data_IF_388183657469
#
_entry.id   IF_388183657469
#
_cell.length_a   1.000
_cell.length_b   1.000
_cell.length_c   1.000
_cell.angle_alpha   90.00
_cell.angle_beta   90.00
_cell.angle_gamma   90.00
#
_symmetry.space_group_name_H-M   'P 1'
#
loop_
_entity.id
_entity.type
_entity.pdbx_description
1 polymer ?
#
# COMPACT_ATOMS: atom_id res chain seq x y z
N UNK A 1 -11.31 -22.97 -35.77
CA UNK A 1 -10.44 -22.76 -36.38
C UNK A 1 -9.17 -22.90 -35.44
N UNK A 2 -8.69 -23.73 -35.46
CA UNK A 2 -7.53 -23.98 -34.06
C UNK A 2 -6.51 -22.60 -34.64
N UNK A 3 -6.17 -21.82 -33.49
CA UNK A 3 -5.59 -20.65 -33.08
C UNK A 3 -3.99 -21.32 -33.13
N UNK A 4 -2.92 -21.47 -33.62
CA UNK A 4 -1.67 -21.18 -33.68
C UNK A 4 -1.33 -20.58 -32.55
N UNK A 5 -0.36 -20.88 -31.31
CA UNK A 5 0.70 -20.13 -30.93
C UNK A 5 1.25 -19.07 -31.29
N UNK A 6 0.84 -18.43 -31.37
CA UNK A 6 2.17 -16.97 -32.10
C UNK A 6 3.45 -16.94 -31.08
N UNK A 7 4.53 -17.87 -31.77
CA UNK A 7 5.61 -18.06 -31.35
C UNK A 7 6.12 -16.51 -32.48
N UNK A 8 5.75 -15.73 -32.46
CA UNK A 8 6.51 -14.23 -32.83
C UNK A 8 6.14 -13.06 -32.23
N UNK A 9 6.18 -12.88 -31.21
CA UNK A 9 6.32 -11.15 -30.54
C UNK A 9 7.44 -10.63 -30.33
N UNK A 10 8.72 -10.98 -30.81
CA UNK A 10 9.52 -10.16 -31.61
C UNK A 10 9.42 -9.24 -31.68
N UNK A 11 8.71 -7.84 -31.25
CA UNK A 11 8.72 -6.79 -31.47
C UNK A 11 9.86 -6.13 -31.92
N UNK A 12 10.59 -6.02 -33.26
CA UNK A 12 11.31 -4.95 -33.39
C UNK A 12 11.23 -3.86 -33.15
N UNK A 13 12.04 -3.80 -32.15
CA UNK A 13 12.75 -2.02 -31.34
C UNK A 13 13.35 -1.12 -32.08
N UNK A 14 12.30 -0.34 -33.11
CA UNK A 14 13.49 0.68 -33.77
C UNK A 14 13.94 1.26 -32.77
N UNK A 15 15.15 1.52 -32.99
CA UNK A 15 15.73 2.09 -32.20
C UNK A 15 16.44 2.04 -30.56
N UNK A 16 16.96 0.81 -30.73
CA UNK A 16 17.24 0.44 -29.54
C UNK A 16 18.73 1.65 -29.19
N UNK A 17 18.48 2.32 -28.06
CA UNK A 17 19.14 2.77 -27.05
C UNK A 17 20.14 1.45 -26.44
N UNK A 18 21.41 1.79 -26.15
CA UNK A 18 22.53 1.02 -26.07
C UNK A 18 21.84 0.78 -24.27
N UNK A 19 21.70 -0.57 -24.15
CA UNK A 19 20.82 -1.28 -22.72
C UNK A 19 21.73 -0.89 -22.02
N UNK A 20 20.94 -0.03 -20.56
CA UNK A 20 21.49 0.18 -19.74
C UNK A 20 22.46 -0.77 -18.85
N UNK A 21 23.47 -0.89 -18.75
CA UNK A 21 24.33 -1.87 -18.11
C UNK A 21 23.90 -2.50 -16.73
N UNK A 22 23.02 -3.89 -16.62
CA UNK A 22 22.50 -4.07 -15.75
C UNK A 22 22.98 -3.94 -14.37
N UNK A 23 21.94 -3.16 -13.37
CA UNK A 23 22.51 -3.19 -12.29
C UNK A 23 23.48 -4.18 -11.52
N UNK A 24 24.53 -3.87 -10.53
CA UNK A 24 25.49 -4.64 -10.17
C UNK A 24 24.49 -6.21 -9.09
N UNK A 25 23.73 -5.95 -9.38
CA UNK A 25 23.03 -7.06 -8.47
C UNK A 25 22.49 -7.43 -9.34
N UNK A 26 21.94 -7.33 -10.34
CA UNK A 26 20.81 -8.38 -11.67
C UNK A 26 22.09 -9.83 -11.99
N UNK A 27 20.88 -10.52 -11.47
CA UNK A 27 21.69 -11.50 -11.66
C UNK A 27 22.02 -11.58 -13.02
N UNK A 28 23.50 -12.58 -13.76
CA UNK A 28 24.41 -12.69 -14.81
C UNK A 28 23.59 -13.04 -16.30
N UNK A 29 22.51 -14.08 -15.43
CA UNK A 29 21.89 -14.42 -16.61
C UNK A 29 19.99 -13.60 -16.79
N UNK A 30 20.22 -12.52 -16.42
CA UNK A 30 19.11 -11.58 -16.45
C UNK A 30 17.66 -12.39 -15.74
N UNK A 31 16.32 -11.34 -15.32
CA UNK A 31 15.32 -11.73 -15.04
C UNK A 31 14.97 -13.60 -15.64
N UNK A 32 14.55 -13.94 -14.60
CA UNK A 32 13.69 -15.29 -15.28
C UNK A 32 11.99 -14.76 -15.79
N UNK A 33 11.63 -13.98 -15.90
CA UNK A 33 10.14 -13.31 -16.55
C UNK A 33 10.15 -11.94 -16.68
N UNK A 34 10.01 -11.25 -18.04
CA UNK A 34 10.01 -9.69 -18.18
C UNK A 34 8.56 -9.74 -18.91
N UNK A 35 7.89 -8.70 -18.40
CA UNK A 35 6.98 -8.01 -18.75
C UNK A 35 6.83 -6.66 -19.60
N UNK A 36 6.54 -6.14 -20.60
CA UNK A 36 5.73 -4.66 -20.96
C UNK A 36 4.54 -4.19 -20.53
N UNK A 37 4.48 -3.25 -20.35
CA UNK A 37 3.08 -2.25 -19.67
C UNK A 37 2.99 -1.69 -20.18
N UNK A 38 1.77 -1.16 -20.62
CA UNK A 38 1.09 0.97 -20.79
C UNK A 38 0.88 0.84 -19.62
N UNK A 39 1.89 1.84 -18.02
CA UNK A 39 1.02 2.33 -17.48
C UNK A 39 0.60 3.88 -17.43
N UNK A 40 -0.06 4.32 -16.65
CA UNK A 40 -0.52 6.02 -16.79
C UNK A 40 0.39 6.82 -16.69
N UNK A 41 1.74 5.95 -15.72
CA UNK A 41 3.02 6.98 -15.39
C UNK A 41 3.93 6.39 -16.45
N UNK A 42 4.21 5.84 -17.15
CA UNK A 42 4.82 5.25 -17.94
C UNK A 42 4.57 4.24 -18.97
N UNK A 43 4.87 4.73 -20.58
CA UNK A 43 4.28 3.88 -21.91
C UNK A 43 4.85 2.69 -22.10
N UNK A 44 5.80 3.04 -21.61
CA UNK A 44 7.12 1.66 -22.08
C UNK A 44 7.50 1.11 -20.50
N UNK A 45 6.97 0.73 -19.23
CA UNK A 45 7.06 0.44 -18.16
C UNK A 45 7.51 -0.99 -18.14
N UNK A 46 8.27 -2.07 -17.53
CA UNK A 46 8.30 -3.47 -17.33
C UNK A 46 8.70 -3.88 -15.90
N UNK A 47 7.88 -5.36 -15.83
CA UNK A 47 8.13 -5.57 -14.82
C UNK A 47 8.87 -6.83 -15.18
N UNK A 48 9.81 -7.12 -14.26
CA UNK A 48 11.22 -8.23 -14.26
C UNK A 48 10.66 -9.32 -13.03
N UNK A 49 10.59 -9.95 -13.09
CA UNK A 49 10.43 -11.20 -12.12
C UNK A 49 11.85 -12.30 -12.05
N UNK A 50 13.02 -11.91 -10.41
CA UNK A 50 13.96 -12.86 -10.25
C UNK A 50 13.22 -13.57 -9.24
N UNK A 51 13.01 -15.17 -9.49
CA UNK A 51 12.85 -16.05 -8.51
C UNK A 51 13.93 -16.63 -7.81
N UNK A 52 13.44 -16.70 -6.16
CA UNK A 52 12.09 -16.88 -6.46
C UNK A 52 11.50 -15.52 -5.33
N UNK A 53 11.98 -14.82 -5.36
CA UNK A 53 11.11 -13.80 -4.29
C UNK A 53 11.31 -12.37 -4.37
N UNK A 54 12.19 -11.93 -5.59
CA UNK A 54 12.53 -10.52 -6.00
C UNK A 54 11.05 -10.22 -7.25
N UNK A 55 10.47 -8.85 -6.65
CA UNK A 55 9.68 -8.94 -8.90
C UNK A 55 10.68 -7.20 -8.70
N UNK A 56 10.75 -6.34 -9.73
CA UNK A 56 11.50 -4.98 -10.28
C UNK A 56 10.27 -4.68 -11.17
N UNK A 57 9.80 -3.43 -10.98
CA UNK A 57 9.33 -2.42 -11.58
C UNK A 57 10.11 -1.23 -12.33
N UNK A 58 10.28 -1.50 -13.42
CA UNK A 58 11.18 -0.28 -14.26
C UNK A 58 9.99 0.69 -15.20
N UNK A 59 10.14 1.65 -14.49
CA UNK A 59 9.27 3.16 -15.28
C UNK A 59 10.03 3.93 -15.61
N UNK A 60 9.72 4.62 -16.88
CA UNK A 60 10.47 5.60 -17.80
C UNK A 60 9.73 7.00 -17.07
N UNK A 61 9.61 8.01 -16.36
CA UNK A 61 9.20 9.07 -16.00
C UNK A 61 9.23 10.11 -16.89
N UNK A 62 8.05 10.66 -17.40
CA UNK A 62 8.03 11.93 -17.95
C UNK A 62 8.58 12.35 -19.42
N UNK A 63 9.26 13.14 -19.99
CA UNK A 63 9.38 13.40 -21.96
C UNK A 63 10.89 12.93 -21.48
N UNK A 64 11.68 13.05 -21.02
CA UNK A 64 13.14 12.60 -20.45
C UNK A 64 13.11 11.07 -20.38
N UNK A 65 12.17 10.38 -20.09
CA UNK A 65 12.32 8.97 -19.83
C UNK A 65 13.36 9.17 -18.88
N UNK A 66 13.34 9.26 -17.75
CA UNK A 66 14.42 9.12 -16.53
C UNK A 66 13.14 7.69 -16.29
N UNK A 67 14.86 6.54 -16.28
CA UNK A 67 14.42 5.42 -15.18
C UNK A 67 14.07 5.32 -13.84
N UNK A 68 12.81 4.79 -13.40
CA UNK A 68 12.53 4.72 -11.85
C UNK A 68 12.81 3.04 -11.55
N UNK A 69 13.27 2.57 -10.79
CA UNK A 69 13.31 1.28 -10.70
C UNK A 69 12.68 1.22 -9.20
N UNK A 70 12.09 0.49 -8.65
CA UNK A 70 11.19 -0.02 -7.95
C UNK A 70 11.70 -2.14 -7.26
N UNK A 71 11.99 -2.26 -6.42
CA UNK A 71 12.14 -3.26 -6.31
C UNK A 71 11.00 -4.32 -5.24
N UNK A 72 10.74 -5.33 -5.25
CA UNK A 72 9.82 -5.71 -4.22
C UNK A 72 10.60 -7.00 -3.96
N UNK A 73 10.81 -7.53 -2.37
CA UNK A 73 11.48 -8.15 -2.10
C UNK A 73 10.68 -9.25 -1.19
N UNK A 74 10.06 -10.50 -1.39
CA UNK A 74 9.42 -11.27 -0.55
C UNK A 74 9.95 -12.12 -0.09
N UNK A 75 10.24 -11.77 1.69
CA UNK A 75 11.04 -12.83 2.60
C UNK A 75 10.30 -13.51 3.37
N UNK A 76 9.83 -14.90 3.19
CA UNK A 76 9.18 -15.88 4.39
C UNK A 76 10.16 -15.64 5.67
N UNK A 77 8.60 -15.33 6.71
CA UNK A 77 9.26 -15.63 8.05
C UNK A 77 8.94 -16.85 8.92
N UNK A 78 8.26 -17.29 8.54
CA UNK A 78 7.28 -18.55 8.84
C UNK A 78 5.89 -18.94 8.17
N UNK A 79 5.81 -20.07 8.48
CA UNK A 79 4.33 -20.21 7.77
C UNK A 79 2.80 -19.36 7.75
N UNK A 80 2.34 -19.10 6.50
CA UNK A 80 1.58 -17.79 6.44
C UNK A 80 2.41 -16.23 7.18
N UNK A 81 3.70 -16.33 7.23
CA UNK A 81 3.99 -14.95 6.91
C UNK A 81 5.02 -14.34 6.22
N UNK A 82 4.88 -13.56 5.71
CA UNK A 82 6.00 -13.02 5.06
C UNK A 82 6.34 -11.16 5.27
N UNK A 83 7.45 -10.89 4.88
CA UNK A 83 7.65 -9.33 4.83
C UNK A 83 7.92 -8.78 3.49
N UNK A 84 7.36 -8.15 3.23
CA UNK A 84 7.57 -7.16 1.88
C UNK A 84 8.53 -6.12 2.49
N UNK A 85 9.87 -6.16 1.73
CA UNK A 85 10.84 -4.81 1.23
C UNK A 85 10.72 -4.70 0.59
N UNK A 86 10.69 -3.06 -0.02
CA UNK A 86 10.58 -2.31 -1.26
C UNK A 86 12.01 -1.53 -1.50
N UNK A 87 12.81 -1.29 -2.04
CA UNK A 87 13.78 -0.43 -2.59
C UNK A 87 13.24 0.32 -3.67
N UNK A 88 13.60 1.59 -3.86
CA UNK A 88 13.99 1.96 -5.05
C UNK A 88 15.54 3.06 -5.39
N UNK A 89 16.14 2.29 -6.26
CA UNK A 89 17.52 3.62 -6.32
C UNK A 89 17.66 4.34 -6.64
N UNK A 90 16.53 5.02 -7.80
CA UNK A 90 16.86 6.61 -8.08
C UNK A 90 15.42 7.18 -8.12
N UNK A 91 16.17 8.71 -8.00
CA UNK A 91 14.74 9.56 -7.72
C UNK A 91 15.14 11.05 -8.72
N UNK A 92 13.70 10.99 -9.76
CA UNK A 92 13.76 12.16 -10.31
C UNK A 92 13.68 13.57 -9.45
N UNK A 93 14.61 15.01 -9.81
CA UNK A 93 14.41 15.89 -9.33
C UNK A 93 13.04 16.25 -9.08
N UNK A 94 12.66 16.62 -7.99
CA UNK A 94 10.92 16.97 -7.74
C UNK A 94 11.26 18.28 -8.45
N UNK A 95 10.49 18.83 -9.00
CA UNK A 95 10.07 20.59 -9.49
C UNK A 95 9.32 20.85 -8.20
N UNK A 96 9.60 21.54 -7.52
CA UNK A 96 8.41 22.46 -6.72
C UNK A 96 7.68 23.19 -7.86
N UNK A 97 6.22 23.13 -7.41
CA UNK A 97 5.66 24.34 -8.89
C UNK A 97 4.52 25.04 -7.97
N UNK A 98 5.01 26.30 -8.14
CA UNK A 98 3.96 27.09 -6.83
C UNK A 98 2.65 27.14 -7.03
N UNK A 99 2.52 26.94 -8.64
CA UNK A 99 1.19 26.96 -9.45
C UNK A 99 0.44 25.50 -9.12
N UNK A 100 1.10 24.90 -8.67
CA UNK A 100 0.82 23.42 -8.15
C UNK A 100 0.51 23.28 -6.98
N UNK A 101 1.17 24.17 -6.07
CA UNK A 101 0.63 24.20 -4.47
C UNK A 101 -0.10 25.47 -4.24
N UNK A 102 -0.44 26.02 -5.11
CA UNK A 102 -1.46 27.28 -5.02
C UNK A 102 -3.24 27.13 -5.37
N UNK A 103 -2.60 25.62 -6.48
CA UNK A 103 -4.30 25.17 -7.55
C UNK A 103 -4.58 23.81 -7.22
N UNK A 104 -4.33 23.47 -6.43
CA UNK A 104 -4.03 21.68 -6.56
C UNK A 104 -4.55 21.77 -5.36
N UNK A 105 -5.26 20.39 -5.35
CA UNK A 105 -6.26 19.49 -3.76
C UNK A 105 -4.96 19.42 -2.97
N UNK A 106 -5.25 19.91 -1.46
CA UNK A 106 -4.57 20.09 -0.62
C UNK A 106 -3.47 19.29 -0.38
N UNK A 107 -4.27 17.97 -0.54
CA UNK A 107 -3.90 16.55 -0.40
C UNK A 107 -2.31 16.08 -1.08
N UNK A 108 -2.10 16.88 -2.71
CA UNK A 108 -1.30 17.04 -3.43
C UNK A 108 -0.22 17.95 -3.02
N UNK A 109 -0.23 19.16 -2.62
CA UNK A 109 0.38 20.01 -2.11
C UNK A 109 1.12 19.81 -0.89
N UNK A 110 0.29 19.34 0.08
CA UNK A 110 1.24 18.45 1.32
C UNK A 110 1.95 17.50 0.92
N UNK A 111 1.63 16.18 0.06
CA UNK A 111 2.79 15.21 -0.46
C UNK A 111 4.08 16.09 -1.36
N UNK A 112 4.08 17.36 -2.39
CA UNK A 112 4.62 17.95 -2.86
C UNK A 112 5.40 18.64 -2.00
N UNK A 113 5.43 19.09 -0.84
CA UNK A 113 5.89 19.79 0.21
C UNK A 113 6.71 18.14 0.66
N UNK A 114 6.55 17.86 1.44
CA UNK A 114 6.78 16.33 1.67
C UNK A 114 8.02 15.90 0.82
N UNK A 115 7.99 16.13 -0.87
CA UNK A 115 8.67 15.38 -1.44
C UNK A 115 9.99 16.36 -1.55
N UNK A 116 9.42 18.03 -1.21
CA UNK A 116 10.57 18.64 -0.99
C UNK A 116 11.71 19.08 0.09
N UNK A 117 10.36 18.47 1.11
CA UNK A 117 11.23 18.91 2.34
C UNK A 117 12.21 17.36 3.44
N UNK A 118 11.48 16.16 3.02
CA UNK A 118 11.45 15.32 3.41
C UNK A 118 11.41 13.92 2.64
N UNK A 119 12.47 13.70 1.08
CA UNK A 119 12.14 12.73 0.05
C UNK A 119 11.91 11.81 0.69
N UNK A 120 12.52 10.98 1.72
CA UNK A 120 12.80 10.00 2.54
C UNK A 120 11.00 9.56 2.80
N UNK A 121 10.60 10.15 3.87
CA UNK A 121 8.84 9.81 4.21
C UNK A 121 8.22 9.82 2.81
N UNK A 122 8.40 11.00 2.12
CA UNK A 122 7.53 11.54 1.00
C UNK A 122 7.67 9.53 0.23
N UNK A 123 8.69 8.63 -0.13
CA UNK A 123 8.87 8.18 -0.75
C UNK A 123 8.01 7.29 0.25
N UNK A 124 7.90 6.40 1.17
CA UNK A 124 7.66 5.44 1.71
C UNK A 124 6.19 5.85 1.63
N UNK A 125 5.73 7.38 2.16
CA UNK A 125 4.23 7.45 1.93
C UNK A 125 3.44 6.64 0.79
N UNK A 126 4.19 7.20 -0.58
CA UNK A 126 4.16 6.93 -1.76
C UNK A 126 4.06 5.67 -2.15
N UNK A 127 4.97 4.66 -1.64
CA UNK A 127 4.76 3.08 -1.41
C UNK A 127 3.71 2.57 -0.50
N UNK A 128 3.37 2.74 0.78
CA UNK A 128 2.18 2.76 1.57
C UNK A 128 1.30 2.80 0.44
N UNK A 129 0.50 3.88 -0.24
CA UNK A 129 -0.77 4.16 -1.31
C UNK A 129 -0.67 3.44 -2.24
N UNK A 130 0.46 2.79 -2.97
CA UNK A 130 0.53 1.76 -4.12
C UNK A 130 -0.28 0.56 -3.30
N UNK A 131 0.88 0.02 -2.29
CA UNK A 131 0.92 -1.17 -2.02
C UNK A 131 -0.38 -1.71 -0.76
N UNK A 132 -0.81 -0.63 -0.35
CA UNK A 132 -2.65 -0.50 0.46
C UNK A 132 -3.03 -1.16 -0.48
N UNK A 133 -3.24 -0.75 -1.58
CA UNK A 133 -4.60 -1.50 -2.27
C UNK A 133 -4.21 -2.93 -2.57
N UNK A 134 -2.98 -3.28 -3.33
CA UNK A 134 -2.61 -4.85 -2.92
C UNK A 134 -2.38 -5.99 -1.82
N UNK A 135 -2.11 -5.26 -0.72
CA UNK A 135 -1.95 -5.69 0.55
C UNK A 135 -3.93 -6.17 0.70
N UNK A 136 -5.13 -5.29 0.74
CA UNK A 136 -5.97 -5.43 1.07
C UNK A 136 -6.52 -6.74 0.31
N UNK A 137 -6.18 -6.66 -1.32
CA UNK A 137 -6.85 -8.11 -1.95
C UNK A 137 -6.06 -9.05 -1.59
N UNK A 138 -5.37 -9.02 -1.50
CA UNK A 138 -4.33 -9.80 -0.48
C UNK A 138 -4.35 -11.05 0.22
N UNK A 139 -4.88 -9.80 1.47
CA UNK A 139 -5.15 -10.28 2.63
C UNK A 139 -6.91 -11.17 2.44
N UNK A 140 -7.77 -10.35 2.03
CA UNK A 140 -8.93 -10.96 1.52
C UNK A 140 -8.83 -12.56 1.11
N UNK A 141 -7.48 -12.39 -0.01
CA UNK A 141 -7.34 -13.84 -0.49
C UNK A 141 -6.98 -14.79 0.33
N UNK A 142 -5.52 -14.37 1.50
CA UNK A 142 -5.79 -15.09 2.57
C UNK A 142 -6.81 -15.81 3.36
N UNK A 143 -7.85 -14.91 3.68
CA UNK A 143 -8.60 -14.82 4.56
C UNK A 143 -9.60 -15.97 3.79
N UNK A 144 -9.91 -15.83 2.61
CA UNK A 144 -10.69 -16.93 1.65
C UNK A 144 -10.17 -18.24 2.23
N UNK A 145 -9.10 -18.72 1.84
CA UNK A 145 -7.95 -19.50 1.91
C UNK A 145 -8.38 -19.75 3.02
N UNK A 146 -8.32 -19.35 4.44
CA UNK A 146 -8.11 -19.92 5.27
C UNK A 146 -9.80 -20.14 5.92
N UNK A 147 -10.49 -20.04 5.58
CA UNK A 147 -12.27 -19.87 5.26
C UNK A 147 -12.11 -21.21 5.27
N UNK A 148 -12.15 -21.42 3.58
CA UNK A 148 -11.97 -22.52 2.62
C UNK A 148 -10.95 -24.31 3.37
N UNK A 149 -9.88 -23.53 4.11
CA UNK A 149 -9.10 -24.52 5.41
C UNK A 149 -10.21 -24.88 6.87
N UNK A 150 -10.77 -24.31 7.58
CA UNK A 150 -11.40 -24.59 8.50
C UNK A 150 -12.59 -25.79 7.87
N UNK A 151 -13.50 -25.01 6.73
CA UNK A 151 -14.38 -25.77 6.35
C UNK A 151 -13.94 -27.08 5.70
N UNK A 152 -12.93 -27.14 4.98
CA UNK A 152 -12.38 -28.42 4.66
C UNK A 152 -12.10 -29.26 5.90
N UNK A 153 -11.50 -28.45 7.25
CA UNK A 153 -11.28 -29.89 8.06
C UNK A 153 -12.54 -29.93 9.11
N UNK A 154 -13.74 -29.43 9.05
CA UNK A 154 -14.78 -29.32 9.51
C UNK A 154 -15.55 -30.50 8.95
N UNK A 155 -15.51 -30.39 7.66
CA UNK A 155 -16.42 -31.45 6.79
C UNK A 155 -15.80 -33.07 6.30
N UNK A 156 -14.46 -32.58 6.66
CA UNK A 156 -13.81 -34.32 6.50
C UNK A 156 -14.09 -35.29 7.57
N UNK A 157 -14.64 -36.05 7.14
CA UNK A 157 -15.30 -36.87 7.58
C UNK A 157 -14.39 -37.64 8.50
N UNK A 158 -14.49 -37.76 9.37
CA UNK A 158 -13.76 -38.17 11.14
C UNK A 158 -12.72 -39.15 10.53
N UNK A 159 -12.06 -39.02 9.87
CA UNK A 159 -11.27 -40.30 9.43
C UNK A 159 -11.01 -41.37 11.09
N UNK A 160 -11.81 -41.92 10.26
CA UNK A 160 -11.62 -44.02 10.68
C UNK A 160 -10.16 -43.40 11.17
N UNK A 161 -9.85 -43.55 12.35
CA UNK A 161 -8.52 -43.85 13.01
C UNK A 161 -8.07 -45.36 12.20
N UNK A 162 -7.37 -45.23 11.68
CA UNK A 162 -7.33 -46.49 10.45
C UNK A 162 -6.30 -47.92 11.48
N UNK A 163 -7.19 -48.56 11.78
CA UNK A 163 -7.24 -49.42 12.88
C UNK A 163 -5.68 -50.48 11.91
N UNK A 164 -4.87 -50.57 13.26
CA UNK A 164 -3.40 -50.40 12.89
C UNK A 164 -2.95 -52.26 12.34
N UNK A 165 -4.49 -52.46 11.41
CA UNK A 165 -3.33 -53.83 10.45
C UNK A 165 -3.01 -53.56 9.33
N UNK A 166 -2.07 -53.87 8.86
CA UNK A 166 -1.96 -53.38 7.58
C UNK A 166 -1.29 -52.36 7.25
N UNK A 167 0.08 -51.58 7.16
CA UNK A 167 1.02 -50.28 6.37
C UNK A 167 1.69 -50.99 5.27
N UNK A 168 1.13 -51.27 4.51
CA UNK A 168 2.62 -51.78 3.72
C UNK A 168 2.86 -50.29 2.98
N UNK A 169 4.55 -50.73 3.34
CA UNK A 169 5.63 -49.51 2.66
C UNK A 169 4.79 -49.07 1.71
N UNK A 170 4.55 -47.76 1.30
CA UNK A 170 4.83 -46.78 -0.29
C UNK A 170 6.23 -47.04 -0.02
N UNK A 171 6.77 -47.38 -1.45
CA UNK A 171 8.41 -47.85 -1.17
C UNK A 171 8.68 -46.08 -2.04
N UNK A 172 9.32 -45.19 -2.18
CA UNK A 172 9.99 -44.36 -2.60
C UNK A 172 10.19 -44.18 -4.07
N UNK A 173 10.33 -45.84 -4.48
CA UNK A 173 10.12 -46.51 -6.03
C UNK A 173 9.53 -45.72 -6.58
N UNK A 174 7.64 -46.44 -5.71
CA UNK A 174 6.64 -46.58 -6.10
C UNK A 174 5.93 -44.92 -6.54
N UNK A 175 6.47 -43.69 -5.52
CA UNK A 175 6.20 -42.21 -5.92
C UNK A 175 6.67 -41.72 -6.99
N UNK A 176 8.45 -42.49 -7.74
CA UNK A 176 9.11 -42.16 -9.04
C UNK A 176 8.21 -42.44 -10.10
N UNK A 177 7.63 -43.82 -10.21
CA UNK A 177 7.42 -44.49 -11.34
C UNK A 177 5.85 -44.14 -11.53
N UNK A 178 5.12 -43.03 -10.58
CA UNK A 178 3.75 -42.52 -10.76
C UNK A 178 4.48 -40.90 -11.41
N UNK A 179 5.39 -40.67 -11.09
CA UNK A 179 5.86 -39.14 -11.74
C UNK A 179 6.15 -39.54 -13.09
N UNK A 180 6.99 -40.50 -13.20
CA UNK A 180 7.26 -40.58 -15.10
C UNK A 180 6.35 -41.36 -15.75
N UNK A 181 5.25 -42.12 -15.64
CA UNK A 181 3.75 -42.08 -16.39
C UNK A 181 3.11 -41.03 -16.72
N UNK A 182 3.64 -40.20 -17.06
CA UNK A 182 2.83 -38.86 -17.69
C UNK A 182 1.45 -39.20 -18.61
N UNK A 183 0.13 -39.02 -18.62
CA UNK A 183 -0.17 -39.27 -19.82
C UNK A 183 -2.18 -39.75 -19.68
N UNK A 184 -2.92 -38.55 -18.84
CA UNK A 184 -3.56 -38.54 -19.01
C UNK A 184 -4.50 -37.76 -17.99
N UNK A 185 -4.12 -37.86 -16.22
CA UNK A 185 -4.35 -37.97 -15.46
C UNK A 185 -4.47 -36.06 -15.27
N UNK A 186 -3.11 -35.91 -15.04
CA UNK A 186 -2.46 -34.75 -14.75
C UNK A 186 -3.24 -33.28 -15.54
N UNK A 187 -4.24 -33.65 -16.84
CA UNK A 187 -5.01 -32.70 -17.66
C UNK A 187 -6.52 -32.48 -16.02
N UNK A 188 -6.65 -33.11 -15.12
CA UNK A 188 -7.85 -32.79 -14.59
C UNK A 188 -8.10 -32.44 -13.08
N UNK A 189 -6.95 -32.59 -12.53
CA UNK A 189 -6.43 -31.80 -11.34
C UNK A 189 -6.02 -30.37 -11.56
N UNK A 190 -7.08 -29.40 -11.68
CA UNK A 190 -7.16 -28.48 -11.15
C UNK A 190 -7.04 -27.86 -9.94
N UNK A 191 -5.56 -27.59 -9.63
CA UNK A 191 -4.99 -26.89 -8.36
C UNK A 191 -6.14 -25.82 -7.71
N UNK A 192 -6.04 -26.20 -6.27
CA UNK A 192 -7.12 -25.79 -5.43
C UNK A 192 -7.37 -24.00 -5.71
N UNK A 193 -6.30 -23.61 -6.17
CA UNK A 193 -5.91 -22.33 -6.55
C UNK A 193 -5.98 -21.84 -7.56
N UNK A 194 -6.44 -22.52 -8.55
CA UNK A 194 -7.17 -22.48 -10.45
C UNK A 194 -8.87 -22.79 -9.97
N UNK A 195 -9.17 -23.37 -8.44
CA UNK A 195 -10.76 -23.02 -8.55
C UNK A 195 -11.30 -22.26 -7.50
N UNK A 196 -10.22 -21.55 -6.60
CA UNK A 196 -10.53 -20.85 -5.52
C UNK A 196 -10.44 -18.92 -5.74
N UNK A 197 -9.57 -19.26 -7.15
CA UNK A 197 -9.46 -17.99 -8.40
C UNK A 197 -10.13 -17.81 -9.33
N UNK A 198 -11.14 -17.07 -8.81
CA UNK A 198 -11.67 -16.84 -10.41
C UNK A 198 -10.49 -15.94 -11.30
N UNK A 199 -10.08 -16.23 -11.89
CA UNK A 199 -9.34 -15.49 -13.38
C UNK A 199 -9.83 -15.83 -14.74
N UNK A 200 -10.69 -15.37 -15.09
CA UNK A 200 -11.48 -15.84 -16.29
C UNK A 200 -10.69 -14.78 -17.70
N UNK A 201 -9.64 -13.91 -17.10
CA UNK A 201 -9.37 -12.47 -18.21
C UNK A 201 -8.13 -13.24 -18.95
N UNK A 202 -7.68 -12.76 -19.89
CA UNK A 202 -6.14 -13.14 -20.57
C UNK A 202 -5.05 -12.55 -19.93
N UNK A 203 -5.47 -11.68 -19.29
CA UNK A 203 -4.54 -11.22 -18.30
C UNK A 203 -3.93 -11.95 -17.16
N UNK A 204 -5.10 -12.55 -16.61
CA UNK A 204 -4.51 -14.01 -15.41
C UNK A 204 -3.55 -14.74 -16.35
N UNK A 205 -3.36 -14.86 -17.62
CA UNK A 205 -2.22 -15.92 -17.92
C UNK A 205 -0.94 -15.97 -17.51
N UNK A 206 -0.83 -14.75 -17.07
CA UNK A 206 0.70 -14.79 -16.22
C UNK A 206 0.79 -15.51 -15.14
N UNK A 207 -0.32 -15.21 -14.04
CA UNK A 207 -0.19 -15.38 -12.85
C UNK A 207 -0.52 -16.80 -13.19
N UNK A 208 -1.59 -17.43 -14.23
CA UNK A 208 -1.16 -18.95 -13.76
C UNK A 208 -0.12 -19.55 -14.28
N UNK A 209 0.78 -18.75 -15.47
CA UNK A 209 2.33 -19.50 -15.94
C UNK A 209 2.81 -19.70 -14.39
N UNK A 210 3.09 -18.07 -13.38
CA UNK A 210 3.90 -18.63 -12.57
C UNK A 210 4.09 -19.32 -11.52
N UNK A 211 2.33 -19.60 -11.39
CA UNK A 211 2.22 -20.40 -9.96
C UNK A 211 2.45 -21.93 -10.88
N UNK A 212 2.49 -22.37 -11.73
CA UNK A 212 2.51 -23.52 -12.67
C UNK A 212 4.20 -23.70 -12.47
N UNK A 213 4.82 -22.25 -12.37
CA UNK A 213 6.04 -22.39 -12.45
C UNK A 213 6.64 -23.10 -11.08
N UNK A 214 6.17 -21.97 -9.77
CA UNK A 214 6.32 -22.61 -8.91
C UNK A 214 5.99 -23.57 -8.14
N UNK A 215 4.72 -24.10 -8.68
CA UNK A 215 4.78 -26.00 -8.74
C UNK A 215 5.62 -26.58 -9.40
N UNK A 216 6.00 -26.92 -9.90
CA UNK A 216 6.87 -27.48 -11.04
C UNK A 216 8.59 -27.20 -10.57
N UNK A 217 9.21 -26.14 -10.31
CA UNK A 217 10.14 -25.95 -9.78
C UNK A 217 11.03 -25.85 -8.37
N UNK A 218 9.76 -24.78 -7.66
CA UNK A 218 9.58 -25.13 -6.03
C UNK A 218 9.03 -25.76 -5.60
N UNK A 219 8.89 -26.97 -6.46
CA UNK A 219 8.45 -27.79 -5.22
C UNK A 219 6.79 -27.78 -4.80
N UNK A 220 5.95 -26.84 -5.69
CA UNK A 220 4.14 -26.21 -4.66
C UNK A 220 4.52 -25.03 -3.45
N UNK A 221 5.80 -24.85 -3.49
CA UNK A 221 5.55 -23.79 -2.15
C UNK A 221 5.48 -24.44 -0.93
N UNK A 222 5.39 -24.07 0.23
CA UNK A 222 5.13 -24.31 1.81
C UNK A 222 3.62 -24.59 1.87
N UNK A 223 2.65 -24.60 0.58
CA UNK A 223 1.14 -24.78 0.47
C UNK A 223 0.95 -26.08 -0.21
N UNK A 224 1.56 -27.55 -0.64
CA UNK A 224 1.25 -28.10 -0.98
C UNK A 224 0.65 -29.52 -0.63
N UNK A 225 0.82 -29.63 0.97
CA UNK A 225 0.79 -30.33 1.68
C UNK A 225 -0.80 -30.24 2.56
N UNK A 226 -0.46 -28.39 2.81
CA UNK A 226 -2.23 -28.04 3.32
C UNK A 226 -3.23 -27.61 2.46
N UNK A 227 -2.81 -27.59 1.08
CA UNK A 227 -3.96 -27.40 -0.27
C UNK A 227 -4.51 -28.74 -0.68
N UNK A 228 -3.91 -29.69 -0.49
CA UNK A 228 -4.38 -31.12 -1.11
C UNK A 228 -5.87 -31.27 0.00
N UNK A 229 -5.34 -31.19 1.39
CA UNK A 229 -6.45 -31.73 2.17
C UNK A 229 -7.99 -30.40 1.67
N UNK A 230 -7.98 -29.41 0.99
CA UNK A 230 -8.45 -28.20 0.55
C UNK A 230 -9.55 -28.54 -0.53
N UNK A 231 -8.96 -29.47 -1.39
CA UNK A 231 -9.37 -29.85 -3.00
C UNK A 231 -10.53 -31.12 -2.44
N UNK A 232 -11.06 -31.73 -1.68
CA UNK A 232 -11.71 -32.46 -1.14
C UNK A 232 -13.13 -31.98 -1.19
N UNK A 233 -13.45 -30.90 -0.59
CA UNK A 233 -14.47 -30.15 -0.10
C UNK A 233 -15.05 -28.96 -0.81
N UNK A 234 -14.75 -27.96 -1.25
CA UNK A 234 -14.30 -26.47 -1.79
C UNK A 234 -15.18 -26.53 -3.04
N UNK A 235 -15.91 -27.44 -3.56
CA UNK A 235 -16.32 -27.08 -5.27
C UNK A 235 -17.07 -25.93 -5.65
N UNK A 236 -17.92 -25.26 -4.53
CA UNK A 236 -19.38 -24.63 -4.80
C UNK A 236 -19.61 -23.49 -4.07
N UNK A 237 -18.32 -22.77 -3.96
CA UNK A 237 -18.40 -21.14 -3.63
C UNK A 237 -17.38 -19.92 -4.14
N UNK A 238 -17.96 -18.59 -4.12
CA UNK A 238 -17.33 -17.72 -4.56
C UNK A 238 -17.79 -16.91 -3.42
N UNK A 239 -16.61 -16.32 -2.48
CA UNK A 239 -16.70 -15.68 -1.30
C UNK A 239 -17.00 -14.33 -1.83
N UNK A 240 -17.87 -13.60 -1.80
CA UNK A 240 -17.68 -11.85 -2.08
C UNK A 240 -18.24 -10.76 -1.26
N UNK A 241 -18.85 -11.10 0.06
CA UNK A 241 -18.73 -10.37 1.27
C UNK A 241 -17.30 -9.30 1.12
N UNK A 242 -17.33 -8.25 1.20
CA UNK A 242 -16.42 -7.56 1.52
C UNK A 242 -15.99 -7.16 3.22
N UNK A 243 -14.73 -7.25 4.15
CA UNK A 243 -14.47 -7.15 5.39
C UNK A 243 -15.53 -6.29 5.92
N UNK A 244 -15.58 -6.51 6.69
CA UNK A 244 -16.23 -5.39 8.02
C UNK A 244 -15.19 -4.15 8.20
N UNK A 245 -15.58 -3.01 7.90
CA UNK A 245 -15.08 -1.97 8.46
C UNK A 245 -14.08 -1.52 9.16
N UNK A 246 -14.31 -2.14 10.29
CA UNK A 246 -13.26 -2.29 11.26
C UNK A 246 -11.99 -2.92 11.01
N UNK A 247 -12.09 -4.45 10.90
CA UNK A 247 -11.23 -5.31 9.98
C UNK A 247 -10.69 -4.72 8.97
N UNK A 248 -11.22 -4.41 7.88
CA UNK A 248 -10.49 -3.26 6.57
C UNK A 248 -9.47 -2.37 7.12
N UNK A 249 -10.40 -1.53 8.55
CA UNK A 249 -8.69 -0.56 8.95
C UNK A 249 -7.91 -0.93 9.67
N UNK A 250 -8.42 -1.94 10.62
CA UNK A 250 -6.79 -2.99 11.39
C UNK A 250 -6.09 -3.54 9.65
N UNK A 251 -6.26 -3.89 8.67
CA UNK A 251 -5.41 -4.19 7.51
C UNK A 251 -5.12 -3.48 6.88
N UNK A 252 -5.76 -2.06 6.71
CA UNK A 252 -5.42 -1.04 6.22
C UNK A 252 -4.10 -0.16 6.78
N UNK A 253 -4.19 -0.40 8.84
CA UNK A 253 -3.10 0.43 9.35
C UNK A 253 -1.71 0.58 8.85
N UNK A 254 -1.39 1.69 8.04
CA UNK A 254 0.25 1.85 7.78
C UNK A 254 0.72 1.94 9.17
N UNK A 255 -0.25 2.51 10.36
CA UNK A 255 0.92 2.55 11.97
C UNK A 255 1.64 1.39 12.16
N UNK A 256 0.65 0.37 12.05
CA UNK A 256 1.26 -1.09 12.60
C UNK A 256 1.88 -1.89 11.67
N UNK A 257 1.71 -1.76 10.43
CA UNK A 257 2.58 -2.19 9.00
C UNK A 257 3.99 -1.56 8.66
N UNK A 258 4.06 -0.44 8.91
CA UNK A 258 4.88 0.41 8.67
C UNK A 258 5.45 1.27 9.85
N UNK A 259 4.95 2.53 10.01
CA UNK A 259 5.17 3.75 10.78
C UNK A 259 5.86 3.60 12.00
N UNK A 260 4.97 2.33 13.02
CA UNK A 260 5.77 1.93 14.01
C UNK A 260 7.11 1.37 14.32
N UNK A 261 7.48 0.91 12.74
CA UNK A 261 8.83 -0.18 12.25
C UNK A 261 10.20 1.03 12.28
N UNK A 262 9.25 1.91 10.75
CA UNK A 262 10.18 2.69 10.14
C UNK A 262 10.70 4.26 11.47
N UNK A 263 12.28 4.18 11.79
CA UNK A 263 12.36 5.39 12.47
C UNK A 263 12.00 6.79 12.11
N UNK A 264 12.42 6.44 10.61
CA UNK A 264 12.02 8.16 10.05
C UNK A 264 10.29 8.73 9.72
N UNK A 265 9.26 7.51 9.75
CA UNK A 265 8.25 7.68 9.69
C UNK A 265 7.70 8.27 10.79
N UNK A 266 7.98 7.55 12.19
CA UNK A 266 7.86 7.02 13.66
C UNK A 266 8.14 8.54 14.49
N UNK A 267 9.33 9.50 13.82
CA UNK A 267 9.69 10.50 13.89
C UNK A 267 8.66 11.42 13.31
N UNK A 268 8.92 11.41 12.16
CA UNK A 268 7.97 12.19 11.60
C UNK A 268 6.55 12.62 12.09
N UNK A 269 5.94 11.26 12.30
CA UNK A 269 4.09 10.99 13.09
C UNK A 269 4.74 12.02 14.75
N UNK A 270 5.63 11.97 14.96
CA UNK A 270 5.78 12.63 16.57
C UNK A 270 6.13 14.19 16.32
N UNK A 271 7.09 14.63 15.53
CA UNK A 271 7.07 15.79 14.96
C UNK A 271 5.23 16.63 14.20
N UNK A 272 4.67 15.86 13.81
CA UNK A 272 3.15 16.25 13.60
C UNK A 272 2.43 16.11 14.53
N UNK A 273 2.45 15.50 15.47
CA UNK A 273 1.28 15.10 16.80
C UNK A 273 2.17 16.65 17.59
N UNK A 274 3.36 17.07 18.05
CA UNK A 274 4.10 17.72 18.77
C UNK A 274 3.65 18.99 18.18
N UNK A 275 3.12 19.22 17.11
CA UNK A 275 2.96 20.77 16.18
C UNK A 275 1.26 20.78 16.32
N UNK A 276 0.27 19.64 16.50
CA UNK A 276 -0.83 19.95 17.04
C UNK A 276 -0.77 20.24 18.36
N UNK A 277 -0.49 19.48 19.01
CA UNK A 277 -0.17 19.64 20.95
C UNK A 277 0.50 21.32 20.64
N UNK A 278 1.43 21.81 20.47
CA UNK A 278 1.51 22.95 20.31
C UNK A 278 0.64 24.39 19.91
N UNK A 279 0.19 23.73 18.57
CA UNK A 279 -0.55 24.93 18.04
C UNK A 279 -2.16 24.71 19.15
N UNK A 280 -2.39 23.67 19.35
CA UNK A 280 -3.66 23.84 20.45
C UNK A 280 -3.69 24.59 21.53
N UNK A 281 -2.81 24.12 22.31
CA UNK A 281 -1.91 25.29 23.39
C UNK A 281 -1.67 26.56 23.34
N UNK A 282 -1.31 26.99 22.03
CA UNK A 282 -1.41 28.74 21.59
C UNK A 282 -2.84 28.75 21.10
N UNK A 283 -3.41 28.12 20.84
CA UNK A 283 -5.23 28.40 20.58
C UNK A 283 -5.65 28.83 21.34
N UNK A 284 -5.24 27.70 23.02
CA UNK A 284 -5.78 28.27 24.48
C UNK A 284 -5.73 29.71 25.10
N UNK A 285 -4.14 29.40 25.08
CA UNK A 285 -3.60 31.08 24.98
C UNK A 285 -3.92 32.08 24.44
N UNK A 286 -4.40 31.72 23.10
CA UNK A 286 -4.89 33.04 22.27
C UNK A 286 -6.22 33.64 22.65
N UNK A 287 -7.08 31.97 23.22
CA UNK A 287 -8.43 32.25 23.75
C UNK A 287 -8.56 33.32 25.08
N UNK A 288 -8.13 32.70 25.81
CA UNK A 288 -7.58 33.77 26.62
C UNK A 288 -7.64 35.35 26.84
N UNK A 289 -6.49 35.27 25.61
CA UNK A 289 -6.43 36.70 25.55
C UNK A 289 -7.15 37.67 24.80
N UNK A 290 -8.14 36.81 24.37
CA UNK A 290 -9.42 37.46 23.59
C UNK A 290 -10.48 37.53 24.55
N UNK A 291 -10.13 36.84 25.32
CA UNK A 291 -11.53 36.85 27.10
C UNK A 291 -10.96 38.21 27.52
N UNK A 292 -9.38 38.79 27.87
CA UNK A 292 -9.21 39.60 28.29
C UNK A 292 -9.35 40.58 28.17
N UNK A 293 -8.80 40.83 26.71
CA UNK A 293 -9.05 42.21 25.40
C UNK A 293 -10.51 42.40 25.44
N UNK A 294 -11.36 41.64 25.06
CA UNK A 294 -12.58 41.39 25.03
C UNK A 294 -13.53 42.02 25.96
N UNK A 295 -12.94 41.90 27.50
CA UNK A 295 -13.41 42.10 28.77
C UNK A 295 -12.98 43.79 29.02
N UNK A 296 -12.05 43.88 28.75
CA UNK A 296 -10.90 45.49 28.73
C UNK A 296 -11.66 46.41 27.82
N UNK A 297 -12.14 45.79 26.44
CA UNK A 297 -12.97 46.50 25.35
C UNK A 297 -14.03 46.91 25.99
N UNK A 298 -15.04 46.06 27.19
CA UNK A 298 -16.42 46.29 27.22
C UNK A 298 -16.07 46.85 28.12
N UNK A 299 -15.37 47.05 29.07
CA UNK A 299 -15.28 47.47 30.53
C UNK A 299 -15.00 49.44 29.47
N UNK A 300 -13.95 49.48 28.95
CA UNK A 300 -13.85 50.95 28.13
C UNK A 300 -14.90 51.29 27.52
N UNK A 301 -15.92 50.53 26.69
CA UNK A 301 -17.14 50.95 26.07
C UNK A 301 -18.19 51.23 27.26
N UNK A 302 -17.92 50.43 28.33
CA UNK A 302 -18.86 50.51 29.58
C UNK A 302 -19.13 52.31 29.78
N UNK A 303 -17.67 52.57 30.84
CA UNK A 303 -17.39 53.96 30.79
C UNK A 303 -17.53 55.12 29.90
N UNK A 304 -17.21 54.67 29.08
CA UNK A 304 -17.18 55.83 27.73
C UNK A 304 -18.94 56.09 27.58
N UNK A 305 -19.88 55.05 27.50
CA UNK A 305 -21.52 55.17 27.33
C UNK A 305 -21.73 55.65 28.75
N UNK A 306 -21.18 55.54 29.98
CA UNK A 306 -21.40 56.32 31.03
C UNK A 306 -21.30 57.70 31.04
N UNK A 307 -20.63 58.30 30.52
CA UNK A 307 -19.61 59.46 30.44
C UNK A 307 -20.04 60.55 29.67
N UNK A 308 -20.90 60.20 29.22
CA UNK A 308 -21.86 60.71 28.25
C UNK A 308 -22.27 62.81 28.14
N UNK A 309 -21.49 63.27 28.87
CA UNK A 309 -21.43 65.04 29.11
C UNK A 309 -19.89 65.12 29.06
N UNK A 310 -18.75 64.35 28.26
CA UNK A 310 -17.37 65.17 28.30
C UNK A 310 -16.52 64.32 27.12
N UNK A 311 -16.18 64.86 26.09
CA UNK A 311 -15.37 64.24 24.84
C UNK A 311 -14.36 64.15 25.65
N UNK A 312 -13.74 62.58 26.20
CA UNK A 312 -12.48 62.04 26.84
C UNK A 312 -12.29 61.33 25.38
N UNK A 313 -11.23 61.54 24.63
CA UNK A 313 -10.41 60.20 23.81
C UNK A 313 -9.77 59.43 24.96
N UNK A 314 -11.02 58.36 24.33
CA UNK A 314 -11.02 57.08 25.27
C UNK A 314 -9.57 56.18 24.39
N UNK A 315 -8.67 55.54 25.03
CA UNK A 315 -7.81 54.78 24.00
C UNK A 315 -8.42 53.13 23.65
N UNK A 316 -9.39 53.25 23.08
CA UNK A 316 -9.74 52.04 22.71
C UNK A 316 -8.76 50.90 21.68
N UNK A 317 -7.97 52.01 21.00
CA UNK A 317 -7.31 51.14 19.93
C UNK A 317 -6.32 50.14 20.82
N UNK A 318 -5.94 50.29 21.84
CA UNK A 318 -5.18 49.30 22.01
C UNK A 318 -5.69 47.86 22.55
N UNK A 319 -6.65 47.89 23.19
CA UNK A 319 -7.59 46.54 23.60
C UNK A 319 -8.35 46.15 22.29
N UNK A 320 -8.29 46.90 21.27
CA UNK A 320 -8.92 46.62 19.99
C UNK A 320 -7.88 45.36 18.96
N UNK A 321 -6.71 46.26 18.79
CA UNK A 321 -5.44 45.65 18.59
C UNK A 321 -5.12 44.14 19.13
N UNK A 322 -5.17 44.34 20.45
CA UNK A 322 -4.71 43.13 21.47
C UNK A 322 -6.00 41.87 20.87
N UNK A 323 -7.55 42.09 20.39
CA UNK A 323 -8.12 41.03 20.75
C UNK A 323 -8.12 40.56 19.32
N UNK A 324 -7.74 41.56 17.89
CA UNK A 324 -8.08 41.55 16.52
C UNK A 324 -6.22 40.78 16.82
N UNK A 325 -5.54 41.03 16.90
CA UNK A 325 -4.18 40.03 17.09
C UNK A 325 -4.14 38.60 17.65
N UNK A 326 -4.75 38.79 18.63
CA UNK A 326 -5.14 37.35 19.48
C UNK A 326 -5.99 36.59 18.77
N UNK A 327 -6.74 36.85 17.86
CA UNK A 327 -7.77 36.24 17.25
C UNK A 327 -7.45 35.43 15.49
N UNK A 328 -6.25 36.57 15.12
CA UNK A 328 -5.69 36.41 13.51
C UNK A 328 -4.64 35.15 14.17
N UNK A 329 -4.04 35.03 15.23
CA UNK A 329 -2.99 34.15 15.64
C UNK A 329 -3.46 32.83 16.24
N UNK A 330 -5.09 32.67 17.03
CA UNK A 330 -5.58 31.83 16.89
C UNK A 330 -5.93 30.75 15.69
N UNK A 331 -6.47 32.00 14.71
CA UNK A 331 -6.95 31.35 13.02
C UNK A 331 -6.22 30.52 13.05
N UNK A 332 -4.65 31.35 12.81
CA UNK A 332 -3.84 30.75 12.10
C UNK A 332 -3.39 29.37 13.10
N UNK A 333 -2.55 29.54 14.35
CA UNK A 333 -2.65 28.28 15.43
C UNK A 333 -3.78 26.85 14.61
N UNK A 334 -5.27 27.01 14.89
CA UNK A 334 -6.30 25.87 13.79
C UNK A 334 -5.89 25.59 12.90
N UNK A 335 -5.40 26.56 11.52
CA UNK A 335 -5.23 25.97 10.75
C UNK A 335 -3.70 25.32 10.22
N UNK A 336 -3.08 25.34 10.72
CA UNK A 336 -1.63 24.84 11.27
C UNK A 336 -1.98 23.58 12.13
N UNK A 337 -2.97 23.17 12.85
CA UNK A 337 -3.35 22.22 13.69
C UNK A 337 -4.06 21.36 12.82
N UNK A 338 -5.17 21.64 12.02
CA UNK A 338 -5.46 20.74 10.94
C UNK A 338 -4.75 19.93 9.75
N UNK A 339 -4.03 21.03 9.83
CA UNK A 339 -2.57 20.55 8.34
C UNK A 339 -2.08 19.37 8.82
N UNK A 340 -1.59 19.88 10.08
CA UNK A 340 -0.79 18.56 11.22
C UNK A 340 -1.53 17.64 11.18
N UNK A 341 -2.51 17.70 11.92
CA UNK A 341 -3.66 16.46 12.27
C UNK A 341 -3.97 15.62 10.65
N UNK A 342 -4.23 16.27 9.44
CA UNK A 342 -4.36 15.80 8.38
C UNK A 342 -2.91 14.71 7.46
N UNK A 343 -1.96 15.51 7.89
CA UNK A 343 -0.62 15.03 7.66
C UNK A 343 -0.42 13.78 8.37
N UNK A 344 -0.63 13.91 9.31
CA UNK A 344 -0.84 12.67 10.87
C UNK A 344 -1.51 11.88 10.08
N UNK A 345 -2.78 11.86 9.46
CA UNK A 345 -3.62 10.80 8.81
C UNK A 345 -2.78 9.62 8.00
N UNK A 346 -2.14 10.32 7.11
CA UNK A 346 -1.33 9.30 6.14
C UNK A 346 -0.36 8.88 6.70
N UNK A 347 -0.11 8.65 8.26
CA UNK A 347 1.03 7.57 8.38
C UNK A 347 0.20 6.50 9.39
N UNK A 348 -0.79 7.05 9.63
CA UNK A 348 -1.75 6.20 10.49
C UNK A 348 -2.69 5.35 9.72
N UNK A 349 -3.81 5.41 9.00
CA UNK A 349 -4.43 5.10 8.23
C UNK A 349 -4.80 5.93 6.88
N UNK A 350 -5.11 5.10 5.95
CA UNK A 350 -5.75 6.00 4.72
C UNK A 350 -6.51 5.00 4.13
N UNK A 351 -7.69 5.20 4.26
CA UNK A 351 -9.06 4.24 3.01
C UNK A 351 -8.35 4.40 1.78
N UNK A 352 -8.71 2.93 1.21
CA UNK A 352 -8.08 2.72 0.04
C UNK A 352 -9.31 2.16 -1.04
N UNK A 353 -10.20 3.07 -1.67
CA UNK A 353 -11.13 3.15 -2.27
C UNK A 353 -10.43 3.13 -3.85
N UNK A 354 -10.56 1.78 -4.27
CA UNK A 354 -10.16 1.96 -5.84
C UNK A 354 -10.93 2.85 -6.74
N UNK A 355 -12.65 3.09 -6.50
CA UNK A 355 -13.21 3.84 -7.25
C UNK A 355 -13.40 5.56 -7.53
N UNK A 356 -12.23 5.75 -6.14
CA UNK A 356 -11.90 6.89 -6.51
C UNK A 356 -10.39 7.28 -7.05
N UNK A 357 -9.53 6.49 -7.28
CA UNK A 357 -8.39 6.54 -7.93
C UNK A 357 -8.47 6.12 -9.73
N UNK A 358 -9.59 5.93 -10.16
CA UNK A 358 -9.64 5.94 -11.62
C UNK A 358 -9.65 7.14 -12.21
#
# INVERSE_FOLDING_TARGET
MPMKPSQDVTTAAAGAESPTPPPQWARPDGPDFEYGFQGNVSPDATISVHMPHQVMYTYRLGPQKIPLHMEVYVVPEGPNRSYFITALTEWPPVKLSLQRLLMGDPQKAVMHLYSAYDPVVFHHLSLNDLLDGDNCFLHIQDELVHEAEEEAAMSAPAAAVPSAAGSAAVTAKDAVAAAANGGGAARSASTVWSRLYYMPAQADAAVQAGRRWIEERAGGGPFRARQQQLLADAADRVPGEAPDPQRRRHLLSRYEQHTRHCPSCSKRLQQLQQMVAAAAAVQKICLLGMCVAGGALGAVLAVAAAAAAAPAAVPWALPAAALAGSAALWAVAGGLAAAAESASQLFLFMDYVHAEKS
#
